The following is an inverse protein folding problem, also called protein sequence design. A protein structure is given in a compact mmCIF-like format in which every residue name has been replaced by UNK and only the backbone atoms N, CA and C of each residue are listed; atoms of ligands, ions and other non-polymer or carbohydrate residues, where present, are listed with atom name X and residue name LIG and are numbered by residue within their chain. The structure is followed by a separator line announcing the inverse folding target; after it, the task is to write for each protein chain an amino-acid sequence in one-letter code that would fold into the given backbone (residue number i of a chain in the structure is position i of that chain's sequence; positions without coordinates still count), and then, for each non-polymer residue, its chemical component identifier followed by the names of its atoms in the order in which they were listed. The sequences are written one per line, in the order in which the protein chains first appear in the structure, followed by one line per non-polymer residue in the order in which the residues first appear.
data_IF_154640054510
#
_entry.id   IF_154640054510
#
_cell.length_a   1.000
_cell.length_b   1.000
_cell.length_c   1.000
_cell.angle_alpha   90.00
_cell.angle_beta   90.00
_cell.angle_gamma   90.00
#
_symmetry.space_group_name_H-M   'P 1'
#
loop_
_entity.id
_entity.type
_entity.pdbx_description
1 polymer ?
#
# COMPACT_ATOMS: atom_id res chain seq x y z
N UNK A 1 -56.23 10.48 44.61
CA UNK A 1 -55.11 10.99 44.94
C UNK A 1 -54.18 10.29 44.02
N UNK A 2 -54.18 9.53 43.22
CA UNK A 2 -53.51 8.23 42.54
C UNK A 2 -52.88 8.76 41.14
N UNK A 3 -52.83 9.72 40.43
CA UNK A 3 -52.10 9.85 38.78
C UNK A 3 -51.06 10.87 38.69
N UNK A 4 -50.76 11.56 39.81
CA UNK A 4 -49.25 11.90 40.40
C UNK A 4 -48.16 11.48 40.63
N UNK A 5 -48.42 10.47 41.26
CA UNK A 5 -47.49 9.49 41.48
C UNK A 5 -46.68 8.31 40.33
N UNK A 6 -47.87 8.08 39.67
CA UNK A 6 -47.47 7.10 38.37
C UNK A 6 -46.99 7.58 37.31
N UNK A 7 -46.96 8.94 37.28
CA UNK A 7 -46.65 9.94 36.10
C UNK A 7 -44.83 9.95 36.47
N UNK A 8 -44.55 10.50 37.97
CA UNK A 8 -43.40 10.33 38.39
C UNK A 8 -42.52 9.71 37.93
N UNK A 9 -43.24 8.10 38.47
CA UNK A 9 -42.46 6.86 38.32
C UNK A 9 -42.12 6.22 36.77
N UNK A 10 -43.12 6.76 36.18
CA UNK A 10 -42.49 6.42 34.76
C UNK A 10 -41.92 7.21 34.01
N UNK A 11 -41.56 8.59 34.78
CA UNK A 11 -40.77 9.88 34.19
C UNK A 11 -39.49 9.30 34.57
N UNK A 12 -39.10 8.70 35.68
CA UNK A 12 -37.97 7.79 36.44
C UNK A 12 -37.75 6.76 35.57
N UNK A 13 -38.53 6.20 35.41
CA UNK A 13 -37.91 5.23 34.51
C UNK A 13 -37.37 4.91 32.91
N UNK A 14 -38.19 6.15 32.39
CA UNK A 14 -37.62 6.32 31.17
C UNK A 14 -36.35 7.20 30.94
N UNK A 15 -35.69 7.54 32.16
CA UNK A 15 -34.76 8.97 32.40
C UNK A 15 -33.99 7.56 32.61
N UNK A 16 -34.05 6.67 33.45
CA UNK A 16 -33.07 5.29 33.38
C UNK A 16 -32.65 4.98 32.24
N UNK A 17 -33.65 4.61 31.67
CA UNK A 17 -33.09 4.04 30.08
C UNK A 17 -32.51 4.51 28.96
N UNK A 18 -32.41 6.04 28.69
CA UNK A 18 -31.97 6.54 28.53
C UNK A 18 -30.90 6.83 27.78
N UNK A 19 -29.71 6.38 29.16
CA UNK A 19 -28.23 6.73 29.33
C UNK A 19 -27.87 5.58 29.08
N UNK A 20 -27.70 4.13 28.11
CA UNK A 20 -27.25 2.98 28.14
C UNK A 20 -27.01 3.23 26.66
N UNK A 21 -27.25 3.53 25.88
CA UNK A 21 -27.48 4.00 24.17
C UNK A 21 -26.32 4.57 23.77
N UNK A 22 -25.60 5.73 24.42
CA UNK A 22 -24.60 6.23 24.24
C UNK A 22 -23.22 6.17 24.39
N UNK A 23 -22.70 4.97 24.78
CA UNK A 23 -21.53 4.63 24.96
C UNK A 23 -21.35 3.66 23.91
N UNK A 24 -21.85 3.40 22.55
CA UNK A 24 -21.18 2.49 21.20
C UNK A 24 -20.95 3.91 19.91
N UNK A 25 -20.16 4.97 20.73
CA UNK A 25 -19.31 5.48 19.36
C UNK A 25 -18.08 6.10 19.26
N UNK A 26 -17.58 5.04 19.50
CA UNK A 26 -15.86 5.65 19.43
C UNK A 26 -14.96 4.15 19.11
N UNK A 27 -14.67 2.79 18.55
CA UNK A 27 -14.51 2.08 17.57
C UNK A 27 -14.26 1.56 16.63
N UNK A 28 -13.78 2.55 15.62
CA UNK A 28 -12.78 2.09 14.93
C UNK A 28 -12.66 2.92 13.63
N UNK A 29 -11.42 4.14 14.36
CA UNK A 29 -11.16 4.80 13.35
C UNK A 29 -9.81 3.79 12.65
N UNK A 30 -10.33 2.68 12.28
CA UNK A 30 -9.25 1.70 10.93
C UNK A 30 -9.07 2.49 10.32
N UNK A 31 -7.63 3.26 10.17
CA UNK A 31 -6.96 4.31 9.38
C UNK A 31 -7.07 3.47 7.63
N UNK A 32 -7.93 4.19 7.13
CA UNK A 32 -8.18 4.05 5.59
C UNK A 32 -6.89 4.67 4.75
N UNK A 33 -5.78 3.82 4.55
CA UNK A 33 -4.89 4.41 3.91
C UNK A 33 -4.63 4.64 2.60
N UNK A 34 -4.75 5.69 1.75
CA UNK A 34 -4.88 5.75 0.66
C UNK A 34 -3.57 4.97 0.02
N UNK A 35 -3.22 4.57 -1.51
CA UNK A 35 -2.16 3.86 -1.79
C UNK A 35 -1.19 5.18 -2.29
N UNK A 36 -1.74 6.32 -2.71
CA UNK A 36 -1.03 7.12 -2.66
C UNK A 36 -0.28 8.36 -1.24
N UNK A 37 -1.22 7.62 -0.24
CA UNK A 37 -0.25 8.23 1.05
C UNK A 37 0.84 7.33 1.19
N UNK A 38 0.50 6.29 1.39
CA UNK A 38 1.77 5.15 1.37
C UNK A 38 2.74 5.23 1.03
N UNK A 39 2.69 5.61 -0.75
CA UNK A 39 3.61 6.09 -1.48
C UNK A 39 4.38 7.40 -1.17
N UNK A 40 3.76 8.11 -1.02
CA UNK A 40 4.17 9.68 -0.61
C UNK A 40 5.04 9.39 0.74
N UNK A 41 4.52 8.60 2.23
CA UNK A 41 5.22 8.49 3.20
C UNK A 41 6.66 7.50 2.67
N UNK A 42 6.66 6.38 2.10
CA UNK A 42 7.73 5.50 1.23
C UNK A 42 8.63 6.34 0.73
N UNK A 43 8.35 7.09 -0.39
CA UNK A 43 9.25 7.62 -0.94
C UNK A 43 10.01 8.58 -0.23
N UNK A 44 9.71 8.98 0.99
CA UNK A 44 10.39 9.90 1.78
C UNK A 44 11.24 8.98 2.73
N UNK A 45 10.89 7.93 3.24
CA UNK A 45 11.85 6.90 4.06
C UNK A 45 12.60 6.20 3.24
N UNK A 46 12.77 5.73 1.59
CA UNK A 46 13.73 5.39 1.70
C UNK A 46 13.99 6.22 -0.28
N UNK A 47 15.09 7.04 0.31
CA UNK A 47 15.42 8.16 -0.68
C UNK A 47 16.36 7.81 -1.76
N UNK A 48 16.67 6.86 -1.50
CA UNK A 48 17.41 5.91 -2.86
C UNK A 48 17.31 4.80 -3.72
N UNK A 49 15.45 4.36 -2.57
CA UNK A 49 15.00 3.63 -4.00
C UNK A 49 13.74 3.74 -4.89
N UNK A 50 13.96 3.26 -6.08
CA UNK A 50 12.88 4.32 -6.53
C UNK A 50 11.63 3.02 -6.01
N UNK A 51 10.57 4.23 -6.13
CA UNK A 51 9.19 3.37 -5.67
C UNK A 51 8.23 3.75 -6.88
N UNK A 52 7.94 2.46 -7.51
CA UNK A 52 7.36 2.21 -8.90
C UNK A 52 6.16 2.43 -8.73
N UNK A 53 5.56 2.12 -7.80
CA UNK A 53 3.98 1.51 -7.85
C UNK A 53 3.25 0.96 -6.03
N UNK A 54 2.47 1.62 -5.62
CA UNK A 54 1.80 1.07 -4.36
C UNK A 54 0.66 0.61 -4.48
N UNK A 55 -0.11 -0.54 -4.27
CA UNK A 55 -1.10 -1.02 -4.58
C UNK A 55 -1.86 -1.51 -3.25
N UNK A 56 -3.35 -1.65 -3.32
CA UNK A 56 -3.77 -2.64 -1.96
C UNK A 56 -3.04 -3.94 -2.00
N UNK A 57 -2.75 -4.26 -0.80
CA UNK A 57 -2.86 -6.45 -0.61
C UNK A 57 -3.92 -7.29 -1.21
N UNK A 58 -3.85 -8.49 -0.80
CA UNK A 58 -5.21 -9.26 -0.86
C UNK A 58 -5.19 -9.17 0.64
N UNK A 59 -4.54 -9.06 1.45
CA UNK A 59 -4.30 -8.84 3.06
C UNK A 59 -5.13 -7.80 3.46
N UNK A 60 -6.27 -7.77 4.31
CA UNK A 60 -6.82 -6.20 4.72
C UNK A 60 -5.53 -5.27 5.61
N UNK A 61 -5.23 -3.93 5.18
CA UNK A 61 -4.65 -2.67 5.29
C UNK A 61 -3.27 -3.17 5.38
N UNK A 62 -2.40 -4.15 4.41
CA UNK A 62 -1.47 -4.61 3.92
C UNK A 62 -1.15 -4.01 2.24
N UNK A 63 -0.24 -3.28 2.09
CA UNK A 63 -0.04 -2.56 0.94
C UNK A 63 1.21 -3.50 0.61
N UNK A 64 1.26 -3.81 -0.76
CA UNK A 64 2.30 -4.17 -2.20
C UNK A 64 2.61 -2.76 -2.42
N UNK A 65 3.99 -2.70 -2.21
CA UNK A 65 5.47 -1.50 -2.37
C UNK A 65 6.02 -2.13 -3.66
N UNK A 66 5.84 -1.90 -4.75
CA UNK A 66 6.55 -2.11 -6.12
C UNK A 66 7.74 -0.90 -6.08
N UNK A 67 9.09 -1.93 -6.22
CA UNK A 67 10.43 -0.75 -5.93
C UNK A 67 11.34 -1.60 -7.04
N UNK A 68 12.11 -0.32 -7.87
CA UNK A 68 13.12 -0.89 -8.46
C UNK A 68 14.82 -0.32 -7.78
N UNK A 69 15.16 -1.41 -7.28
CA UNK A 69 16.57 -0.63 -6.44
C UNK A 69 17.41 -1.15 -7.55
N UNK A 70 18.72 -2.30 -6.29
CA UNK A 70 19.59 -3.00 -6.82
C UNK A 70 18.82 -4.27 -7.77
N UNK A 71 17.66 -4.26 -7.54
CA UNK A 71 16.92 -5.30 -7.85
C UNK A 71 15.41 -5.23 -8.07
N UNK A 72 14.74 -5.02 -8.86
CA UNK A 72 13.23 -4.50 -8.81
C UNK A 72 12.93 -6.07 -7.58
N UNK A 73 11.78 -5.89 -6.84
CA UNK A 73 11.21 -6.19 -5.95
C UNK A 73 9.49 -5.58 -5.48
N UNK A 74 8.99 -6.38 -4.93
CA UNK A 74 7.83 -6.46 -4.02
C UNK A 74 7.79 -6.40 -2.36
N UNK A 75 7.83 -5.13 -1.81
CA UNK A 75 7.72 -5.14 0.16
C UNK A 75 6.40 -4.94 0.39
N UNK A 76 6.10 -5.47 0.99
CA UNK A 76 4.72 -5.08 2.20
C UNK A 76 4.64 -4.46 2.91
N UNK A 77 4.10 -3.53 3.41
CA UNK A 77 3.52 -2.45 4.00
C UNK A 77 2.35 -2.44 4.71
N UNK A 78 2.51 -2.41 6.31
CA UNK A 78 1.29 -1.85 7.29
C UNK A 78 1.37 -0.52 8.19
N UNK A 79 0.66 0.40 7.37
CA UNK A 79 1.27 1.79 7.74
C UNK A 79 0.56 2.24 8.99
N UNK A 80 -0.58 1.60 9.89
CA UNK A 80 -1.22 1.70 11.06
C UNK A 80 -0.19 1.31 12.09
N UNK A 81 0.91 0.41 11.68
CA UNK A 81 1.79 0.26 12.69
C UNK A 81 3.39 0.43 12.22
N UNK A 82 3.48 1.00 11.06
CA UNK A 82 4.52 1.07 10.36
C UNK A 82 5.58 0.24 10.40
N UNK A 83 5.07 -0.81 9.89
CA UNK A 83 6.20 -2.25 9.96
C UNK A 83 5.73 -2.34 8.50
N UNK A 84 7.04 -2.53 7.69
CA UNK A 84 8.10 -3.40 6.64
C UNK A 84 8.06 -5.38 6.95
N UNK A 85 7.49 -6.01 5.55
CA UNK A 85 7.71 -7.31 5.88
C UNK A 85 7.98 -7.75 4.42
N UNK A 86 9.38 -8.47 4.93
CA UNK A 86 10.01 -8.83 3.62
C UNK A 86 9.64 -9.93 3.53
N UNK A 87 9.49 -11.08 1.97
CA UNK A 87 9.04 -12.44 2.08
C UNK A 87 8.28 -12.39 1.17
N UNK A 88 7.77 -13.60 1.43
CA UNK A 88 6.50 -14.12 0.13
C UNK A 88 5.07 -14.18 0.71
N UNK A 89 4.15 -13.90 0.35
CA UNK A 89 2.32 -14.32 0.46
C UNK A 89 2.30 -15.61 -0.75
N UNK A 90 1.81 -16.43 0.45
CA UNK A 90 1.86 -18.03 -0.19
C UNK A 90 0.36 -18.13 0.04
N UNK A 91 -0.40 -18.77 -0.96
CA UNK A 91 -1.91 -19.75 -0.25
C UNK A 91 -1.58 -21.17 -0.01
N UNK A 92 -2.91 -20.86 1.08
CA UNK A 92 -2.38 -22.69 1.37
C UNK A 92 -2.66 -23.44 0.48
N UNK A 93 -2.72 -23.46 -0.84
CA UNK A 93 -2.77 -24.28 -1.39
C UNK A 93 -1.12 -24.45 -2.84
N UNK A 94 -0.48 -23.53 -1.79
CA UNK A 94 0.80 -23.80 -2.41
C UNK A 94 1.37 -22.24 -3.65
N UNK A 95 0.62 -21.94 -4.19
CA UNK A 95 0.89 -21.00 -4.54
C UNK A 95 1.32 -19.48 -4.07
N UNK A 96 2.59 -18.72 -4.76
CA UNK A 96 3.28 -17.71 -4.34
C UNK A 96 2.48 -16.67 -5.38
N UNK A 97 1.57 -16.15 -4.56
CA UNK A 97 0.95 -14.57 -5.04
C UNK A 97 1.70 -13.33 -4.95
N UNK A 98 2.88 -13.31 -4.18
CA UNK A 98 4.42 -12.57 -4.44
C UNK A 98 4.70 -12.78 -5.70
N UNK A 99 4.75 -14.06 -6.11
CA UNK A 99 5.90 -14.72 -7.39
C UNK A 99 4.98 -14.43 -8.68
N UNK A 100 3.82 -14.64 -8.59
CA UNK A 100 3.11 -14.46 -9.55
C UNK A 100 2.73 -12.73 -9.87
N UNK A 101 2.83 -11.88 -8.88
CA UNK A 101 3.00 -10.66 -8.79
C UNK A 101 4.37 -10.00 -9.45
N UNK A 102 5.55 -10.53 -9.57
CA UNK A 102 6.91 -10.07 -9.49
C UNK A 102 7.08 -10.48 -10.96
N UNK A 103 6.33 -11.19 -11.37
CA UNK A 103 6.81 -11.88 -12.93
C UNK A 103 6.26 -10.81 -13.84
N UNK A 104 5.02 -10.04 -13.32
CA UNK A 104 3.85 -9.32 -13.85
C UNK A 104 5.20 -8.10 -13.95
N UNK A 105 5.06 -7.28 -12.74
CA UNK A 105 6.31 -6.63 -12.69
C UNK A 105 7.40 -6.17 -13.36
N UNK A 106 7.91 -7.86 -13.27
CA UNK A 106 9.49 -7.61 -14.18
C UNK A 106 9.01 -7.48 -15.42
N UNK A 107 7.75 -7.84 -16.31
CA UNK A 107 7.78 -7.56 -17.64
C UNK A 107 7.10 -6.43 -18.00
N UNK A 108 6.37 -6.10 -17.06
CA UNK A 108 6.21 -4.03 -17.33
C UNK A 108 7.21 -3.42 -17.02
N UNK A 109 8.41 -3.86 -15.94
CA UNK A 109 9.53 -2.89 -16.36
C UNK A 109 10.37 -3.13 -17.70
N UNK A 110 10.36 -4.37 -17.94
CA UNK A 110 11.07 -4.77 -19.28
C UNK A 110 10.36 -3.90 -20.95
N UNK A 111 8.90 -4.29 -20.54
CA UNK A 111 8.50 -2.99 -21.68
C UNK A 111 8.99 -1.64 -21.89
N UNK A 112 8.56 -1.28 -20.67
CA UNK A 112 8.98 0.49 -20.63
C UNK A 112 10.72 0.78 -21.04
N UNK A 113 11.78 0.19 -20.23
CA UNK A 113 12.98 -0.23 -21.51
C UNK A 113 13.02 -0.35 -22.45
N UNK A 114 12.21 -0.86 -23.04
CA UNK A 114 12.01 -0.96 -24.68
C UNK A 114 11.41 -0.16 -25.79
N UNK A 115 10.66 0.06 -24.67
CA UNK A 115 10.02 1.55 -25.02
C UNK A 115 10.77 3.03 -25.21
N UNK A 116 11.40 2.92 -23.97
CA UNK A 116 12.47 4.26 -23.91
C UNK A 116 13.54 3.71 -24.51
N UNK A 117 13.86 2.72 -25.34
CA UNK A 117 14.94 2.75 -26.25
C UNK A 117 14.84 2.75 -27.87
N UNK A 118 13.28 2.75 -27.77
CA UNK A 118 12.96 3.15 -28.99
C UNK A 118 12.71 4.48 -29.53
N UNK A 119 12.51 4.91 -28.69
CA UNK A 119 12.16 6.23 -28.37
C UNK A 119 13.36 7.09 -28.47
N UNK A 120 14.55 6.63 -28.19
CA UNK A 120 16.03 7.21 -28.57
C UNK A 120 15.87 7.38 -30.19
N UNK A 121 15.86 8.96 -30.47
CA UNK A 121 16.55 8.81 -32.00
C UNK A 121 17.67 7.85 -31.71
N UNK A 122 17.82 8.05 -33.57
CA UNK A 122 19.28 7.07 -34.18
C UNK A 122 20.43 8.04 -34.09
N UNK A 123 20.42 9.04 -33.48
CA UNK A 123 21.78 10.14 -33.28
C UNK A 123 22.17 10.21 -32.37
N UNK A 124 21.81 9.42 -31.37
CA UNK A 124 22.01 9.09 -29.71
C UNK A 124 22.42 7.75 -29.61
N UNK A 125 22.16 6.48 -30.26
CA UNK A 125 22.61 5.54 -30.70
C UNK A 125 23.96 5.35 -31.26
N UNK A 126 24.20 6.41 -31.82
CA UNK A 126 25.94 6.30 -32.98
C UNK A 126 26.84 7.46 -31.65
N UNK A 127 26.13 7.77 -30.65
CA UNK A 127 26.71 8.85 -29.97
C UNK A 127 27.39 7.62 -28.71
N UNK A 128 26.88 7.01 -28.09
CA UNK A 128 26.92 5.94 -27.09
C UNK A 128 27.95 4.65 -27.41
N UNK A 129 27.35 4.29 -29.31
CA UNK A 129 28.57 3.23 -29.55
C UNK A 129 29.82 3.71 -29.45
N UNK A 130 30.21 4.98 -29.72
CA UNK A 130 31.42 5.47 -30.28
C UNK A 130 32.48 6.05 -28.95
N UNK A 131 31.37 6.01 -27.78
CA UNK A 131 31.96 6.15 -26.30
C UNK A 131 32.76 4.60 -25.54
N UNK A 132 32.00 3.64 -25.78
CA UNK A 132 32.45 1.95 -25.20
C UNK A 132 33.55 1.84 -25.98
N UNK A 133 34.24 2.31 -26.49
CA UNK A 133 35.59 1.08 -28.33
C UNK A 133 36.98 1.72 -27.55
N UNK A 134 37.16 2.66 -26.34
CA UNK A 134 38.04 3.00 -25.95
C UNK A 134 38.74 2.59 -24.70
N UNK A 135 39.14 1.66 -24.31
CA UNK A 135 40.25 0.87 -22.90
C UNK A 135 40.69 0.18 -23.52
N UNK A 136 41.26 -0.07 -24.32
CA UNK A 136 42.41 -1.26 -24.38
C UNK A 136 43.71 -1.00 -24.58
N UNK A 137 44.28 -0.99 -23.36
CA UNK A 137 45.79 -0.76 -23.25
C UNK A 137 45.87 -0.84 -21.62
#
# INVERSE_FOLDING_TARGET
MNNVTEVKAMIRRCLKLSFISAVFMCVSCAGNYSPRMVQQELSRIFGNTQIIKVEESEIKGLYEVYYNGTYPGIIYYYPEKRLIIFGEIWTLNGESITGKKLARFLDELTEKYLQEEKDLSPDEKKRNSRQGGGRGK
#
